data_IF_428601376599
#
_entry.id   IF_428601376599
#
_cell.length_a   1.000
_cell.length_b   1.000
_cell.length_c   1.000
_cell.angle_alpha   90.00
_cell.angle_beta   90.00
_cell.angle_gamma   90.00
#
_symmetry.space_group_name_H-M   'P 1'
#
loop_
_entity.id
_entity.type
_entity.pdbx_description
1 polymer ?
#
# COMPACT_ATOMS: atom_id res chain seq x y z
N UNK A 1 -12.12 -8.48 -25.14
CA UNK A 1 -11.97 -7.17 -24.68
C UNK A 1 -10.40 -6.57 -24.32
N UNK A 2 -9.97 -5.79 -24.74
CA UNK A 2 -8.83 -5.24 -24.06
C UNK A 2 -8.33 -4.81 -22.52
N UNK A 3 -7.57 -5.63 -22.07
CA UNK A 3 -6.95 -5.89 -20.95
C UNK A 3 -7.24 -4.77 -20.45
N UNK A 4 -6.21 -3.53 -20.70
CA UNK A 4 -6.25 -2.01 -19.92
C UNK A 4 -7.31 -1.77 -19.55
N UNK A 5 -8.44 -1.37 -20.32
CA UNK A 5 -9.51 -0.59 -19.56
C UNK A 5 -9.99 -1.64 -17.98
N UNK A 6 -9.92 -3.23 -18.78
CA UNK A 6 -10.40 -4.18 -17.21
C UNK A 6 -9.59 -3.83 -16.07
N UNK A 7 -8.54 -3.47 -16.13
CA UNK A 7 -7.32 -3.76 -15.20
C UNK A 7 -7.75 -1.94 -14.85
N UNK A 8 -7.82 -0.64 -15.16
CA UNK A 8 -8.35 0.23 -14.97
C UNK A 8 -9.55 0.20 -13.85
N UNK A 9 -10.55 -0.56 -14.64
CA UNK A 9 -11.68 -0.79 -13.49
C UNK A 9 -11.57 -1.62 -12.37
N UNK A 10 -10.28 -2.33 -12.38
CA UNK A 10 -10.20 -3.23 -11.43
C UNK A 10 -9.53 -2.64 -10.16
N UNK A 11 -8.22 -1.73 -11.04
CA UNK A 11 -7.49 -0.62 -9.46
C UNK A 11 -8.55 0.33 -9.02
N UNK A 12 -9.77 0.72 -9.70
CA UNK A 12 -10.46 1.79 -8.90
C UNK A 12 -11.61 0.65 -8.13
N UNK A 13 -11.84 -0.38 -8.63
CA UNK A 13 -12.57 -1.17 -7.16
C UNK A 13 -11.63 -1.40 -6.47
N UNK A 14 -10.38 -2.01 -5.91
CA UNK A 14 -9.08 -2.40 -5.31
C UNK A 14 -8.82 -0.34 -4.76
N UNK A 15 -9.07 0.45 -4.84
CA UNK A 15 -8.99 1.58 -4.55
C UNK A 15 -9.76 1.96 -3.23
N UNK A 16 -11.27 1.46 -4.08
CA UNK A 16 -12.33 1.97 -3.23
C UNK A 16 -12.50 1.04 -2.17
N UNK A 17 -12.41 -0.55 -2.14
CA UNK A 17 -12.08 -1.63 -0.84
C UNK A 17 -10.77 -1.23 0.33
N UNK A 18 -9.68 -0.78 -0.42
CA UNK A 18 -8.62 0.24 0.50
C UNK A 18 -9.06 1.20 1.43
N UNK A 19 -9.80 2.23 0.92
CA UNK A 19 -10.87 3.80 1.47
C UNK A 19 -12.04 2.51 2.34
N UNK A 20 -12.51 1.66 2.01
CA UNK A 20 -13.57 1.38 3.05
C UNK A 20 -13.01 0.51 4.26
N UNK A 21 -11.91 -0.75 4.04
CA UNK A 21 -10.89 -0.99 4.82
C UNK A 21 -10.57 -0.12 5.99
N UNK A 22 -9.66 0.94 5.30
CA UNK A 22 -9.39 2.21 6.30
C UNK A 22 -10.21 2.91 7.07
N UNK A 23 -11.59 3.27 6.84
CA UNK A 23 -12.61 3.99 7.02
C UNK A 23 -13.10 2.91 8.43
N UNK A 24 -13.13 1.78 8.22
CA UNK A 24 -13.63 0.73 9.20
C UNK A 24 -12.55 0.98 10.65
N UNK A 25 -11.38 0.65 10.12
CA UNK A 25 -10.41 0.68 11.05
C UNK A 25 -9.97 1.76 11.55
N UNK A 26 -10.51 3.18 11.23
CA UNK A 26 -10.31 4.51 12.15
C UNK A 26 -11.45 4.49 13.33
N UNK A 27 -12.55 3.66 12.68
CA UNK A 27 -13.36 3.85 13.26
C UNK A 27 -13.61 2.76 14.58
N UNK A 28 -13.10 1.61 14.21
CA UNK A 28 -12.46 1.00 15.41
C UNK A 28 -11.38 1.07 16.23
N UNK A 29 -10.55 1.38 15.57
CA UNK A 29 -9.45 2.52 16.57
C UNK A 29 -10.13 3.67 17.85
N UNK A 30 -10.76 4.77 17.32
CA UNK A 30 -11.27 5.62 18.04
C UNK A 30 -12.42 5.17 18.67
N UNK A 31 -13.53 3.93 18.60
CA UNK A 31 -14.24 3.63 19.84
C UNK A 31 -13.74 2.66 20.66
N UNK A 32 -12.56 2.05 20.29
CA UNK A 32 -11.84 1.43 21.62
C UNK A 32 -11.03 2.50 22.62
N UNK A 33 -10.34 3.62 21.85
CA UNK A 33 -9.90 4.95 22.62
C UNK A 33 -10.75 5.50 23.96
N UNK A 34 -11.90 5.42 23.37
CA UNK A 34 -13.04 5.74 24.19
C UNK A 34 -13.62 4.82 25.51
N UNK A 35 -13.00 3.27 25.27
CA UNK A 35 -13.82 2.62 26.42
C UNK A 35 -12.81 2.14 27.33
N UNK A 36 -11.38 2.65 27.52
CA UNK A 36 -10.72 2.78 28.14
C UNK A 36 -9.93 1.14 28.53
N UNK A 37 -10.36 0.27 27.47
CA UNK A 37 -9.30 -1.13 27.30
C UNK A 37 -8.23 -0.38 26.71
N UNK A 38 -7.27 -1.94 26.25
CA UNK A 38 -5.94 -1.97 25.63
C UNK A 38 -6.06 -1.96 24.42
N UNK A 39 -5.75 -0.52 23.68
CA UNK A 39 -6.26 -0.18 22.43
C UNK A 39 -5.65 -0.92 21.19
N UNK A 40 -6.48 -1.57 20.37
CA UNK A 40 -5.96 -1.71 19.68
C UNK A 40 -5.03 -1.12 18.33
N UNK A 41 -3.91 -1.08 17.90
CA UNK A 41 -3.59 -0.11 17.16
C UNK A 41 -4.29 -0.68 15.80
N UNK A 42 -4.35 0.96 15.26
CA UNK A 42 -4.89 1.20 13.57
C UNK A 42 -4.43 0.15 12.32
N UNK A 43 -3.26 -0.51 12.96
CA UNK A 43 -2.44 -1.17 11.98
C UNK A 43 -3.15 -2.60 12.54
N UNK A 44 -3.51 -3.20 13.83
CA UNK A 44 -4.19 -4.19 14.06
C UNK A 44 -5.58 -4.73 13.72
N UNK A 45 -5.86 -3.42 13.58
CA UNK A 45 -7.42 -3.46 13.25
C UNK A 45 -7.53 -3.32 11.70
N UNK A 46 -6.94 -2.98 10.77
CA UNK A 46 -6.36 -3.84 9.58
C UNK A 46 -6.12 -5.22 9.26
N UNK A 47 -5.11 -5.64 10.02
CA UNK A 47 -5.09 -7.20 9.69
C UNK A 47 -5.94 -7.71 10.08
N UNK A 48 -6.67 -7.70 11.04
CA UNK A 48 -8.31 -8.09 11.35
C UNK A 48 -9.06 -8.19 9.98
N UNK A 49 -9.46 -6.96 10.02
CA UNK A 49 -10.55 -6.16 8.83
C UNK A 49 -10.41 -7.47 8.00
N UNK A 50 -8.79 -7.43 7.20
CA UNK A 50 -8.36 -8.04 6.34
C UNK A 50 -8.62 -9.69 6.70
N UNK A 51 -8.56 -10.38 7.27
CA UNK A 51 -8.22 -11.48 7.39
C UNK A 51 -10.24 -11.88 7.73
N UNK A 52 -10.86 -11.61 8.13
CA UNK A 52 -12.78 -10.97 8.27
C UNK A 52 -12.47 -11.22 6.67
N UNK A 53 -12.34 -10.27 5.90
CA UNK A 53 -12.80 -10.27 4.61
C UNK A 53 -12.30 -10.92 3.55
N UNK A 54 -11.07 -11.60 3.74
CA UNK A 54 -10.52 -12.62 2.95
C UNK A 54 -11.36 -13.84 2.70
N UNK A 55 -11.97 -14.39 4.60
CA UNK A 55 -12.54 -15.42 4.69
C UNK A 55 -13.97 -15.12 4.14
N UNK A 56 -14.72 -13.84 4.23
CA UNK A 56 -16.14 -14.18 4.07
C UNK A 56 -16.08 -14.24 2.55
N UNK A 57 -15.31 -13.31 1.30
CA UNK A 57 -14.92 -13.27 0.51
C UNK A 57 -14.48 -14.24 -0.76
N UNK A 58 -14.96 -14.20 -1.98
CA UNK A 58 -15.13 -15.35 -2.64
C UNK A 58 -14.83 -14.87 -4.11
N UNK A 59 -14.18 -15.40 -5.56
CA UNK A 59 -14.10 -15.11 -6.55
C UNK A 59 -12.74 -13.69 -6.86
N UNK A 60 -14.06 -13.02 -7.78
CA UNK A 60 -13.37 -11.35 -7.83
C UNK A 60 -13.02 -10.69 -6.81
N UNK A 61 -13.97 -10.55 -5.48
CA UNK A 61 -13.91 -9.85 -4.50
C UNK A 61 -12.38 -10.19 -3.88
N UNK A 62 -12.21 -11.66 -3.72
CA UNK A 62 -11.16 -12.20 -2.60
C UNK A 62 -9.80 -11.62 -3.15
N UNK A 63 -9.34 -11.42 -4.63
CA UNK A 63 -8.29 -11.06 -5.64
C UNK A 63 -8.74 -9.63 -5.36
N UNK A 64 -9.39 -9.03 -5.16
CA UNK A 64 -9.55 -7.51 -4.89
C UNK A 64 -8.93 -7.04 -3.05
N UNK A 65 -9.43 -7.81 -2.50
CA UNK A 65 -9.28 -7.97 -0.87
C UNK A 65 -7.63 -7.81 -0.93
N UNK A 66 -7.17 -8.99 -1.29
CA UNK A 66 -5.76 -9.50 -1.35
C UNK A 66 -5.01 -8.33 -1.85
N UNK A 67 -5.21 -7.81 -3.10
CA UNK A 67 -4.43 -6.75 -3.79
C UNK A 67 -4.57 -5.21 -3.06
N UNK A 68 -5.73 -4.71 -2.45
CA UNK A 68 -5.67 -4.22 -1.16
C UNK A 68 -5.39 -3.98 0.15
N UNK A 69 -5.08 -5.71 0.36
CA UNK A 69 -4.16 -5.56 1.57
C UNK A 69 -2.72 -5.48 1.13
N UNK A 70 -2.29 -5.51 -0.19
CA UNK A 70 -0.79 -5.27 -0.19
C UNK A 70 -0.61 -3.89 -0.53
N UNK A 71 -1.67 -3.43 -0.77
CA UNK A 71 -1.44 -1.54 -1.31
C UNK A 71 -1.34 -1.13 0.37
N UNK A 72 -1.86 -1.58 1.51
CA UNK A 72 -1.84 -0.99 2.45
C UNK A 72 -0.82 -1.66 3.77
N UNK A 73 0.23 -2.35 2.67
CA UNK A 73 0.90 -2.91 3.69
C UNK A 73 0.86 -3.92 4.50
N UNK A 74 -0.54 -4.69 4.80
CA UNK A 74 -0.82 -5.63 5.66
C UNK A 74 -0.95 -7.31 5.37
N UNK A 75 -0.49 -7.20 4.29
CA UNK A 75 -0.70 -8.78 3.54
C UNK A 75 0.18 -9.63 4.45
N UNK A 76 -0.06 -10.88 4.99
CA UNK A 76 0.69 -11.99 5.14
C UNK A 76 0.36 -12.76 3.98
N UNK A 77 1.42 -14.19 4.50
CA UNK A 77 1.46 -15.37 3.31
C UNK A 77 0.14 -16.13 3.33
N UNK A 78 -0.63 -16.17 4.10
CA UNK A 78 -1.92 -17.49 4.52
C UNK A 78 -2.48 -15.95 3.77
N UNK A 79 -2.67 -15.36 3.42
CA UNK A 79 -3.88 -14.59 2.67
C UNK A 79 -3.51 -15.01 1.06
N UNK A 80 -1.84 -14.91 0.73
CA UNK A 80 -2.01 -15.51 -0.58
C UNK A 80 -2.44 -17.10 -0.94
N UNK A 81 -1.94 -17.87 -0.36
CA UNK A 81 -2.31 -19.38 -0.33
C UNK A 81 -3.90 -19.13 -0.62
N UNK A 82 -4.53 -18.42 0.65
CA UNK A 82 -6.00 -18.67 0.21
C UNK A 82 -6.60 -17.89 -0.93
N UNK A 83 -6.02 -17.09 -1.94
CA UNK A 83 -6.56 -16.17 -2.88
C UNK A 83 -5.90 -17.35 -4.49
N UNK A 84 -4.77 -18.44 -4.08
CA UNK A 84 -4.25 -18.57 -5.54
C UNK A 84 -5.26 -19.71 -5.86
N UNK A 85 -6.04 -20.48 -4.81
CA UNK A 85 -7.43 -20.92 -5.86
C UNK A 85 -8.08 -20.58 -6.95
N UNK A 86 -8.65 -19.51 -5.74
CA UNK A 86 -9.50 -18.56 -7.33
C UNK A 86 -8.94 -17.83 -8.32
N UNK A 87 -7.13 -17.50 -8.42
CA UNK A 87 -6.65 -17.15 -9.44
C UNK A 87 -6.39 -18.10 -10.36
N UNK A 88 -6.75 -19.06 -9.67
CA UNK A 88 -6.32 -20.75 -10.68
C UNK A 88 -7.52 -20.84 -11.67
N UNK A 89 -8.69 -20.86 -11.27
CA UNK A 89 -10.15 -21.17 -11.73
C UNK A 89 -10.53 -20.12 -12.37
N UNK A 90 -10.11 -18.50 -12.11
CA UNK A 90 -11.13 -17.57 -12.97
C UNK A 90 -10.68 -17.19 -14.38
N UNK A 91 -11.09 -17.51 -15.53
CA UNK A 91 -11.14 -17.07 -16.53
C UNK A 91 -10.77 -15.79 -16.80
N UNK A 92 -10.91 -14.97 -16.17
CA UNK A 92 -10.70 -13.61 -16.35
C UNK A 92 -9.17 -13.14 -16.28
N UNK A 93 -8.13 -13.03 -17.34
CA UNK A 93 -7.07 -12.20 -17.38
C UNK A 93 -6.39 -11.38 -16.54
N UNK A 94 -7.63 -10.26 -16.39
CA UNK A 94 -7.10 -9.00 -15.59
C UNK A 94 -7.41 -9.26 -14.49
N UNK A 95 -8.03 -9.82 -13.64
CA UNK A 95 -8.22 -10.59 -12.49
C UNK A 95 -6.58 -11.28 -12.07
N UNK A 96 -6.09 -12.64 -13.04
CA UNK A 96 -4.69 -13.28 -13.03
C UNK A 96 -3.85 -12.26 -12.80
N UNK A 97 -3.94 -11.12 -13.98
CA UNK A 97 -2.63 -10.40 -14.03
C UNK A 97 -2.48 -9.47 -12.53
N UNK A 98 -3.80 -9.21 -12.10
CA UNK A 98 -3.84 -8.35 -10.54
C UNK A 98 -3.16 -9.34 -9.57
N UNK A 99 -3.61 -10.48 -9.58
CA UNK A 99 -3.13 -11.53 -8.47
C UNK A 99 -1.81 -11.53 -8.72
N UNK A 100 -1.14 -11.74 -9.92
CA UNK A 100 0.52 -11.88 -10.14
C UNK A 100 1.17 -11.01 -9.45
N UNK A 101 0.47 -9.98 -9.84
CA UNK A 101 1.47 -8.48 -9.90
C UNK A 101 1.57 -7.97 -8.15
N UNK A 102 0.57 -8.72 -7.77
CA UNK A 102 0.25 -8.45 -5.99
C UNK A 102 1.30 -9.42 -4.94
N UNK A 103 1.18 -10.93 -6.01
CA UNK A 103 2.18 -11.54 -5.16
C UNK A 103 3.29 -11.33 -5.45
N UNK A 104 4.10 -10.84 -6.87
CA UNK A 104 5.42 -10.95 -7.30
C UNK A 104 6.10 -9.35 -6.15
N UNK A 105 5.26 -8.61 -6.05
CA UNK A 105 5.30 -7.11 -5.33
C UNK A 105 5.47 -7.90 -3.66
N UNK A 106 4.94 -8.68 -3.11
CA UNK A 106 4.46 -8.96 -2.01
C UNK A 106 5.88 -9.72 -1.01
N UNK A 107 6.28 -10.96 -2.27
CA UNK A 107 7.43 -11.73 -2.94
C UNK A 107 8.81 -10.60 -2.95
N UNK A 108 8.98 -9.87 -3.45
CA UNK A 108 10.07 -8.46 -3.61
C UNK A 108 10.00 -7.98 -2.25
N UNK A 109 8.46 -7.42 -1.48
CA UNK A 109 9.28 -6.55 -0.20
C UNK A 109 9.26 -7.38 0.97
N UNK A 110 9.59 -8.98 0.87
CA UNK A 110 9.25 -9.61 2.18
C UNK A 110 10.77 -10.04 2.07
N UNK A 111 11.53 -10.38 0.69
CA UNK A 111 13.13 -10.52 -0.09
C UNK A 111 13.63 -9.76 0.60
N UNK A 112 13.68 -8.88 0.60
CA UNK A 112 14.53 -7.84 0.89
C UNK A 112 14.55 -7.66 2.50
N UNK A 113 13.65 -8.39 3.47
CA UNK A 113 13.50 -8.21 4.81
C UNK A 113 14.51 -9.67 5.02
N UNK A 114 14.88 -10.34 3.92
CA UNK A 114 15.58 -12.17 4.67
C UNK A 114 17.12 -12.18 4.23
N UNK A 115 17.02 -10.66 3.37
CA UNK A 115 18.32 -10.98 3.43
C UNK A 115 19.27 -10.09 4.61
N UNK A 116 20.39 -10.90 5.10
CA UNK A 116 21.58 -10.03 6.08
C UNK A 116 22.52 -9.62 4.75
N UNK A 117 22.45 -7.97 5.31
CA UNK A 117 23.30 -6.99 4.54
C UNK A 117 24.57 -7.76 3.49
N UNK A 118 24.62 -7.81 2.31
CA UNK A 118 25.91 -7.21 1.72
C UNK A 118 26.12 -6.09 1.35
N UNK A 119 27.15 -5.68 2.38
CA UNK A 119 28.20 -4.27 1.95
C UNK A 119 27.79 -3.44 1.03
N UNK A 120 27.07 -2.34 1.44
CA UNK A 120 27.33 -1.18 0.51
C UNK A 120 28.00 -0.93 -0.82
N UNK A 121 27.36 -0.11 -1.64
CA UNK A 121 27.87 0.71 -2.49
C UNK A 121 28.33 2.09 -1.64
N UNK A 122 29.35 3.05 -1.93
CA UNK A 122 29.25 4.04 -1.69
C UNK A 122 27.82 5.27 -2.13
N UNK A 123 27.50 6.40 -1.29
CA UNK A 123 26.71 7.25 -1.58
C UNK A 123 27.35 8.18 -2.38
N UNK A 124 27.14 8.83 -3.50
CA UNK A 124 27.38 10.05 -3.57
C UNK A 124 26.58 11.47 -2.98
N UNK A 125 27.08 12.48 -2.23
CA UNK A 125 26.16 13.36 -1.74
C UNK A 125 25.15 13.69 -1.17
N UNK A 126 24.81 13.13 -0.02
CA UNK A 126 23.22 14.30 0.16
C UNK A 126 22.25 13.34 0.75
N UNK A 127 22.59 12.07 1.16
CA UNK A 127 21.30 11.51 1.48
C UNK A 127 20.88 11.90 3.21
N UNK A 128 19.74 12.34 3.58
CA UNK A 128 19.03 13.03 4.46
C UNK A 128 19.22 11.31 5.46
N UNK A 129 19.66 11.17 6.94
CA UNK A 129 19.79 10.35 7.31
C UNK A 129 18.43 9.50 7.62
N UNK A 130 17.27 8.74 7.08
CA UNK A 130 16.33 8.40 7.09
C UNK A 130 15.94 7.49 8.36
N UNK A 131 15.04 7.22 9.00
CA UNK A 131 14.21 6.14 9.88
C UNK A 131 14.22 5.16 9.19
N UNK A 132 14.40 4.39 10.21
CA UNK A 132 14.04 2.81 9.61
C UNK A 132 12.64 2.82 8.55
N UNK A 133 11.51 3.32 9.53
CA UNK A 133 10.38 3.24 8.61
C UNK A 133 10.52 3.67 7.06
N UNK A 134 11.41 5.07 6.95
CA UNK A 134 11.26 5.57 5.96
C UNK A 134 12.28 5.00 4.83
N UNK A 135 13.58 4.30 5.27
CA UNK A 135 14.21 3.46 4.55
C UNK A 135 12.97 2.23 4.23
N UNK A 136 12.40 1.60 4.84
CA UNK A 136 11.39 0.47 4.41
C UNK A 136 10.53 1.09 3.24
N UNK A 137 9.92 2.26 3.79
CA UNK A 137 9.14 3.07 2.36
C UNK A 137 10.23 3.51 1.20
N UNK A 138 11.46 3.82 1.29
CA UNK A 138 12.09 3.48 0.28
C UNK A 138 12.26 2.04 -0.27
N UNK A 139 12.60 1.36 0.23
CA UNK A 139 12.65 0.06 -0.52
C UNK A 139 11.36 -0.40 -0.79
N UNK A 140 9.98 -0.39 -0.16
CA UNK A 140 8.64 -0.28 -0.86
C UNK A 140 8.03 0.92 -1.09
N UNK A 141 8.86 1.43 -2.09
CA UNK A 141 7.88 2.76 -2.64
C UNK A 141 6.74 3.03 -3.22
N UNK A 142 5.82 1.41 -3.24
CA UNK A 142 4.26 1.69 -4.20
C UNK A 142 3.83 1.34 -2.90
N UNK A 143 3.68 1.15 -2.23
CA UNK A 143 2.70 1.49 -1.14
C UNK A 143 1.85 2.14 -0.90
N UNK A 144 0.53 2.53 -0.33
CA UNK A 144 -0.60 3.47 -0.69
C UNK A 144 -0.22 3.96 1.22
N UNK A 145 -0.41 3.23 2.18
CA UNK A 145 0.01 4.19 3.31
C UNK A 145 1.04 4.41 3.39
N UNK A 146 1.27 5.96 4.44
CA UNK A 146 2.02 6.32 4.47
C UNK A 146 2.54 5.59 6.52
N UNK A 147 3.53 5.52 6.41
CA UNK A 147 4.20 4.82 7.86
C UNK A 147 3.61 5.94 9.35
N UNK A 148 3.40 5.35 10.06
CA UNK A 148 2.73 6.20 11.44
C UNK A 148 3.34 7.97 11.58
N UNK A 149 4.62 7.95 11.39
CA UNK A 149 5.12 9.34 11.50
C UNK A 149 5.02 9.66 10.29
N UNK A 150 4.47 9.76 9.44
CA UNK A 150 4.37 10.64 8.59
C UNK A 150 2.92 11.97 8.60
N UNK A 151 3.16 12.87 8.63
CA UNK A 151 2.10 13.82 8.58
C UNK A 151 1.98 14.35 6.99
N UNK A 152 0.45 14.22 6.68
CA UNK A 152 0.10 14.84 5.30
C UNK A 152 0.30 16.22 5.82
N UNK A 153 1.03 17.14 4.59
CA UNK A 153 1.10 18.46 4.60
C UNK A 153 -0.05 19.37 3.68
N UNK A 154 -0.42 18.64 2.09
CA UNK A 154 -1.37 18.89 1.54
C UNK A 154 -1.39 17.67 0.19
N UNK A 155 -2.58 17.81 -0.22
CA UNK A 155 -3.41 17.31 -1.09
C UNK A 155 -3.21 17.95 -2.05
N UNK A 156 -2.33 17.87 -3.20
CA UNK A 156 -2.39 18.97 -4.52
C UNK A 156 -3.27 17.61 -5.39
N UNK A 157 -4.22 18.13 -5.76
CA UNK A 157 -5.11 17.83 -7.33
C UNK A 157 -4.57 18.29 -8.44
N UNK A 158 -4.07 17.67 -9.14
CA UNK A 158 -3.54 18.15 -10.67
C UNK A 158 -4.38 17.93 -10.88
N UNK A 159 -5.28 19.32 -11.50
CA UNK A 159 -6.69 19.45 -12.19
C UNK A 159 -6.38 18.98 -13.72
N UNK A 160 -5.50 18.46 -13.90
CA UNK A 160 -5.54 17.24 -15.59
C UNK A 160 -5.46 15.64 -15.31
N UNK A 161 -6.65 15.50 -15.51
CA UNK A 161 -7.17 13.83 -15.36
C UNK A 161 -5.79 12.83 -15.91
N UNK A 162 -4.78 13.00 -16.44
CA UNK A 162 -3.78 12.45 -16.48
C UNK A 162 -2.33 12.29 -15.29
N UNK A 163 -2.53 13.01 -14.42
CA UNK A 163 -1.81 13.61 -13.26
C UNK A 163 -2.48 13.21 -12.25
N UNK A 164 -2.33 11.82 -11.97
CA UNK A 164 -3.21 11.04 -11.03
C UNK A 164 -2.95 12.34 -9.51
N UNK A 165 -3.48 11.69 -8.50
CA UNK A 165 -3.60 12.50 -7.28
C UNK A 165 -1.96 12.62 -6.66
N UNK A 166 -1.19 13.64 -5.97
CA UNK A 166 -0.33 14.19 -5.60
C UNK A 166 -0.55 14.25 -4.41
N UNK A 167 0.41 13.72 -3.00
CA UNK A 167 0.02 14.14 -1.96
C UNK A 167 1.33 14.44 -1.28
N UNK A 168 1.50 14.99 -0.20
CA UNK A 168 2.54 15.53 0.35
C UNK A 168 3.00 15.28 1.73
N UNK A 169 4.17 14.72 2.67
CA UNK A 169 3.73 14.40 3.45
C UNK A 169 5.29 14.50 3.80
N UNK A 170 5.48 14.76 5.59
CA UNK A 170 6.64 15.27 6.02
C UNK A 170 6.76 14.19 7.22
N UNK A 171 7.90 13.29 7.58
CA UNK A 171 8.48 12.57 8.38
C UNK A 171 8.99 13.37 9.59
N UNK A 172 8.10 12.97 11.11
CA UNK A 172 7.85 13.46 12.00
C UNK A 172 9.75 13.14 12.82
N UNK A 173 10.01 12.19 12.40
CA UNK A 173 11.41 11.58 13.18
C UNK A 173 12.46 11.54 12.47
N UNK A 174 12.30 11.91 11.19
CA UNK A 174 13.86 12.40 10.11
C UNK A 174 13.79 13.78 9.54
N UNK A 175 12.68 14.31 9.71
CA UNK A 175 11.88 15.39 9.03
C UNK A 175 11.76 15.33 7.50
N UNK A 176 12.49 14.26 7.04
CA UNK A 176 12.18 14.12 5.30
C UNK A 176 10.69 14.12 4.87
N UNK A 177 11.06 15.39 3.73
CA UNK A 177 9.82 15.29 2.70
C UNK A 177 9.54 14.63 1.55
N UNK A 178 8.69 13.62 1.59
CA UNK A 178 7.90 12.45 1.00
C UNK A 178 6.90 12.86 -0.29
N UNK A 179 6.75 12.64 -1.38
CA UNK A 179 5.86 12.86 -2.57
C UNK A 179 5.35 11.57 -2.69
N UNK A 180 3.86 11.47 -2.31
CA UNK A 180 2.96 10.32 -2.88
C UNK A 180 2.40 10.83 -3.82
N UNK A 181 2.76 9.80 -5.38
CA UNK A 181 1.70 9.82 -6.64
C UNK A 181 0.92 8.98 -6.62
N UNK A 182 0.07 9.06 -6.95
CA UNK A 182 -1.35 7.88 -7.48
C UNK A 182 -1.67 7.89 -8.95
N UNK A 183 -0.70 7.64 -10.29
CA UNK A 183 -1.03 7.85 -11.46
C UNK A 183 -2.25 6.86 -11.82
N UNK A 184 -3.11 7.51 -12.83
CA UNK A 184 -4.34 6.64 -13.32
C UNK A 184 -4.32 5.53 -13.04
N UNK A 185 -3.02 5.25 -14.20
CA UNK A 185 -2.62 4.00 -15.21
C UNK A 185 -2.01 2.92 -13.97
N UNK A 186 -1.23 3.60 -12.68
CA UNK A 186 -0.67 2.20 -12.20
C UNK A 186 -2.03 2.08 -10.87
N UNK A 187 -1.34 0.64 -10.41
CA UNK A 187 -2.17 0.21 -9.23
C UNK A 187 -1.98 0.27 -7.75
N UNK A 188 -0.63 1.19 -8.15
CA UNK A 188 -0.52 1.37 -6.68
C UNK A 188 0.19 3.16 -6.81
N UNK A 189 0.27 3.17 -5.87
CA UNK A 189 0.67 5.31 -5.48
C UNK A 189 2.57 4.70 -5.34
N UNK A 190 3.25 5.13 -6.03
CA UNK A 190 4.87 5.59 -6.08
C UNK A 190 4.92 6.72 -5.26
N UNK A 191 5.99 6.23 -4.31
CA UNK A 191 6.82 7.37 -3.00
C UNK A 191 7.86 7.63 -3.50
N UNK A 192 8.47 9.15 -3.25
CA UNK A 192 9.76 9.67 -4.05
C UNK A 192 10.20 10.61 -2.81
N UNK A 193 11.40 10.45 -2.36
CA UNK A 193 11.58 11.81 -1.51
C UNK A 193 11.78 13.19 -2.58
N UNK A 194 11.45 14.19 -1.96
CA UNK A 194 12.06 15.47 -2.29
C UNK A 194 13.16 16.00 -1.87
N UNK A 195 13.84 16.44 -2.65
CA UNK A 195 15.45 16.89 -2.52
C UNK A 195 14.88 18.60 -1.62
N UNK A 196 16.10 18.40 -0.13
CA UNK A 196 16.32 19.74 -0.15
C UNK A 196 16.29 20.59 -0.88
N UNK A 197 15.70 21.77 -1.31
CA UNK A 197 16.13 23.17 -2.24
C UNK A 197 15.18 23.10 -3.32
N UNK A 198 14.01 22.30 -3.09
CA UNK A 198 13.23 22.21 -4.70
C UNK A 198 12.12 22.34 -4.20
N UNK A 199 11.58 23.41 -3.09
CA UNK A 199 10.42 24.33 -2.95
C UNK A 199 10.12 25.66 -4.27
#
# INVERSE_FOLDING_TARGET
MPLQPQLISLLGEVRAFSRKIQRAARMRTRQAGRMGDDVPTHATCLVKLFDDALVQSSGREQIICLAAAVELGVLRWHHLSHCAGTAGETSDRALRALYWATSTRWHRANASQRMPEPLRPRSPAGNPKLCEHCQTLRLDCRRYSPHAAMKGLHEIFGMNTEVGLRQQFRCEACDVLWVRRMPTHEPFATWSVVPAGTL
#
